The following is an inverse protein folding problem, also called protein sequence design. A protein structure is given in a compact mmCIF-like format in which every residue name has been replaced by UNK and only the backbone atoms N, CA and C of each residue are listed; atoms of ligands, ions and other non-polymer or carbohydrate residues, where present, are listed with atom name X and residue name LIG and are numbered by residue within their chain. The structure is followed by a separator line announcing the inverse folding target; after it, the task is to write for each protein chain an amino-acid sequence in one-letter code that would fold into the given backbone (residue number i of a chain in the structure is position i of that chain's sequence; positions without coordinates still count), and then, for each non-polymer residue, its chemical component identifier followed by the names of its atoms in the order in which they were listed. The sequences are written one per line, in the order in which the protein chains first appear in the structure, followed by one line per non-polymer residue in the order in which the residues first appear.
data_IF_284568957210
#
_entry.id   IF_284568957210
#
_cell.length_a   1.000
_cell.length_b   1.000
_cell.length_c   1.000
_cell.angle_alpha   90.00
_cell.angle_beta   90.00
_cell.angle_gamma   90.00
#
_symmetry.space_group_name_H-M   'P 1'
#
loop_
_entity.id
_entity.type
_entity.pdbx_description
1 polymer ?
#
# COMPACT_ATOMS: atom_id res chain seq x y z
N UNK A 1 -12.38 -49.15 36.81
CA UNK A 1 -13.45 -49.35 35.90
C UNK A 1 -13.13 -49.28 34.35
N UNK A 2 -13.15 -49.64 33.26
CA UNK A 2 -12.66 -49.48 32.28
C UNK A 2 -13.88 -50.02 31.88
N UNK A 3 -14.23 -49.24 30.47
CA UNK A 3 -15.15 -49.06 29.26
C UNK A 3 -15.24 -47.85 28.30
N UNK A 4 -14.30 -48.01 27.13
CA UNK A 4 -14.28 -48.76 25.68
C UNK A 4 -16.03 -48.72 25.48
N UNK A 5 -16.62 -48.61 24.42
CA UNK A 5 -16.76 -48.43 23.54
C UNK A 5 -17.74 -47.02 22.72
N UNK A 6 -17.67 -47.13 21.35
CA UNK A 6 -17.40 -47.93 20.25
C UNK A 6 -18.99 -47.39 19.30
N UNK A 7 -18.38 -47.57 17.92
CA UNK A 7 -19.26 -47.51 16.65
C UNK A 7 -19.13 -46.26 16.46
N UNK A 8 -18.90 -46.09 14.63
CA UNK A 8 -18.72 -46.66 13.82
C UNK A 8 -19.75 -47.07 12.63
N UNK A 9 -19.28 -46.96 11.79
CA UNK A 9 -19.79 -47.39 10.00
C UNK A 9 -20.75 -46.02 9.27
N UNK A 10 -20.56 -45.79 7.97
CA UNK A 10 -20.03 -46.52 7.18
C UNK A 10 -19.37 -46.31 6.09
N UNK A 11 -18.25 -46.94 5.80
CA UNK A 11 -17.32 -46.45 4.29
C UNK A 11 -18.15 -47.08 3.10
N UNK A 12 -18.52 -46.31 1.67
CA UNK A 12 -18.35 -46.64 0.14
C UNK A 12 -17.12 -47.13 -0.10
N UNK A 13 -16.79 -47.77 -1.11
CA UNK A 13 -15.54 -48.28 -1.46
C UNK A 13 -15.87 -48.93 -2.96
N UNK A 14 -14.88 -48.65 -3.83
CA UNK A 14 -15.05 -49.48 -5.42
C UNK A 14 -13.53 -48.28 -5.77
N UNK A 15 -11.84 -49.31 -5.28
CA UNK A 15 -11.65 -50.63 -6.46
C UNK A 15 -11.74 -50.23 -7.93
N UNK A 16 -10.52 -49.84 -8.45
CA UNK A 16 -9.58 -51.23 -8.02
C UNK A 16 -8.22 -50.25 -9.35
N UNK A 17 -6.63 -51.22 -8.87
CA UNK A 17 -5.65 -51.03 -9.80
C UNK A 17 -5.12 -51.13 -11.16
N UNK A 18 -4.61 -50.45 -11.76
CA UNK A 18 -3.38 -50.87 -12.57
C UNK A 18 -1.97 -50.47 -12.68
N UNK A 19 -1.17 -50.85 -12.35
CA UNK A 19 -0.11 -49.99 -12.72
C UNK A 19 0.39 -50.28 -14.41
N UNK A 20 1.42 -49.09 -14.23
CA UNK A 20 2.30 -49.15 -15.93
C UNK A 20 3.85 -47.95 -15.51
N UNK A 21 4.72 -48.70 -15.48
CA UNK A 21 5.58 -47.80 -15.63
C UNK A 21 5.86 -47.77 -17.56
N UNK A 22 6.37 -46.50 -18.30
CA UNK A 22 6.84 -46.35 -19.13
C UNK A 22 7.56 -45.20 -19.27
N UNK A 23 8.72 -44.99 -20.43
CA UNK A 23 9.56 -44.07 -20.23
C UNK A 23 9.71 -43.00 -21.55
N UNK A 24 9.87 -41.88 -21.66
CA UNK A 24 10.96 -40.78 -22.35
C UNK A 24 9.63 -40.47 -23.37
N UNK A 25 10.23 -38.76 -23.76
CA UNK A 25 10.03 -38.16 -24.69
C UNK A 25 9.03 -37.75 -25.78
N UNK A 26 8.52 -36.42 -25.44
CA UNK A 26 7.75 -35.98 -26.96
C UNK A 26 7.20 -34.41 -26.92
N UNK A 27 8.70 -34.07 -27.57
CA UNK A 27 8.91 -32.91 -27.74
C UNK A 27 7.47 -32.20 -28.85
N UNK A 28 6.82 -30.60 -28.93
CA UNK A 28 6.17 -30.46 -30.24
C UNK A 28 4.75 -29.79 -29.93
N UNK A 29 4.32 -28.70 -29.63
CA UNK A 29 3.89 -28.31 -30.86
C UNK A 29 1.67 -27.78 -30.53
N UNK A 30 1.52 -26.52 -30.18
CA UNK A 30 0.97 -25.57 -31.18
C UNK A 30 -0.57 -25.92 -30.38
N UNK A 31 -1.37 -24.92 -29.42
CA UNK A 31 -2.78 -24.81 -29.29
C UNK A 31 -2.55 -22.61 -29.33
N UNK A 32 -3.14 -22.49 -30.58
CA UNK A 32 -3.58 -21.08 -30.52
C UNK A 32 -4.42 -21.26 -29.51
N UNK A 33 -4.31 -19.19 -28.26
CA UNK A 33 -5.16 -18.89 -27.94
C UNK A 33 -4.98 -17.38 -27.95
N UNK A 34 -5.86 -17.09 -29.44
CA UNK A 34 -5.93 -15.53 -29.66
C UNK A 34 -6.61 -15.00 -27.74
N UNK A 35 -6.16 -14.12 -27.08
CA UNK A 35 -6.64 -13.39 -26.41
C UNK A 35 -6.07 -12.12 -25.99
N UNK A 36 -6.66 -11.55 -27.07
CA UNK A 36 -6.23 -10.04 -27.05
C UNK A 36 -4.67 -9.38 -26.41
N UNK A 37 -4.21 -8.87 -26.14
CA UNK A 37 -2.51 -8.30 -25.47
C UNK A 37 -2.96 -6.96 -25.26
N UNK A 38 -4.26 -6.84 -24.38
CA UNK A 38 -4.24 -5.82 -23.51
C UNK A 38 -3.19 -5.38 -23.10
N UNK A 39 -2.58 -4.33 -23.53
CA UNK A 39 -1.26 -4.18 -22.92
C UNK A 39 -1.21 -3.94 -21.10
N UNK A 40 -0.83 -5.02 -20.94
CA UNK A 40 -0.33 -4.83 -19.43
C UNK A 40 1.06 -3.57 -19.03
N UNK A 41 0.83 -2.61 -19.35
CA UNK A 41 1.94 -1.64 -19.00
C UNK A 41 2.06 -1.89 -17.69
N UNK A 42 3.26 -2.21 -17.50
CA UNK A 42 3.95 -2.81 -16.16
C UNK A 42 3.74 -1.37 -15.45
N UNK A 43 3.46 -1.47 -14.36
CA UNK A 43 3.13 -0.31 -13.68
C UNK A 43 4.65 -0.31 -12.71
N UNK A 44 5.31 0.90 -13.74
CA UNK A 44 6.35 0.88 -13.36
C UNK A 44 6.56 1.02 -11.71
N UNK A 45 7.34 0.32 -10.97
CA UNK A 45 7.93 0.54 -9.25
C UNK A 45 8.03 1.59 -8.78
N UNK A 46 7.77 3.01 -9.48
CA UNK A 46 7.72 4.35 -9.12
C UNK A 46 7.30 4.51 -7.39
N UNK A 47 8.67 4.58 -6.64
CA UNK A 47 8.37 5.04 -5.16
C UNK A 47 7.34 6.00 -5.55
N UNK A 48 6.54 5.91 -4.88
CA UNK A 48 5.74 7.22 -4.47
C UNK A 48 5.95 7.68 -3.25
N UNK A 49 7.04 9.33 -3.53
CA UNK A 49 7.49 9.66 -2.60
C UNK A 49 6.95 10.71 -1.93
N UNK A 50 6.79 10.70 -0.25
CA UNK A 50 5.96 12.12 -0.23
C UNK A 50 7.06 13.23 0.22
N UNK A 51 6.20 14.24 -0.06
CA UNK A 51 7.05 15.61 -0.04
C UNK A 51 7.67 15.82 0.90
N UNK A 52 8.98 16.63 1.00
CA UNK A 52 9.39 16.60 2.14
C UNK A 52 9.48 18.52 2.39
N UNK A 53 9.23 19.53 3.42
CA UNK A 53 9.61 20.66 4.03
C UNK A 53 10.39 21.00 4.72
N UNK A 54 11.51 21.65 3.43
CA UNK A 54 12.56 22.54 4.18
C UNK A 54 12.61 23.94 4.40
N UNK A 55 11.99 24.48 4.05
CA UNK A 55 11.17 25.72 4.10
C UNK A 55 10.17 26.24 4.02
N UNK A 56 9.66 27.65 4.86
CA UNK A 56 8.14 27.86 4.88
C UNK A 56 8.14 29.30 4.09
N UNK A 57 8.88 29.39 3.08
CA UNK A 57 8.40 30.85 1.89
C UNK A 57 7.42 30.45 1.48
N UNK A 58 6.98 31.32 1.39
CA UNK A 58 5.32 30.93 0.28
C UNK A 58 5.49 29.82 -0.88
N UNK A 59 6.52 30.28 -1.95
CA UNK A 59 6.68 29.50 -3.06
C UNK A 59 6.58 27.81 -2.64
N UNK A 60 7.75 27.61 -0.98
CA UNK A 60 7.84 26.17 -1.10
C UNK A 60 6.42 25.80 -0.73
N UNK A 61 5.88 26.28 0.36
CA UNK A 61 4.51 26.00 0.57
C UNK A 61 3.08 25.67 -0.04
N UNK A 62 3.20 26.63 -1.26
CA UNK A 62 2.52 26.63 -2.79
C UNK A 62 2.87 25.42 -3.26
N UNK A 63 4.05 25.28 -3.69
CA UNK A 63 4.49 24.14 -4.31
C UNK A 63 4.43 22.54 -3.76
N UNK A 64 4.73 22.74 -1.71
CA UNK A 64 4.44 21.52 -0.83
C UNK A 64 3.21 21.23 -1.27
N UNK A 65 2.30 22.33 -1.15
CA UNK A 65 0.87 22.14 -1.11
C UNK A 65 0.27 20.92 -2.50
N UNK A 66 0.67 21.37 -3.50
CA UNK A 66 0.36 20.85 -4.87
C UNK A 66 1.55 19.76 -4.83
N UNK A 67 2.32 19.23 -4.38
CA UNK A 67 2.97 18.05 -4.45
C UNK A 67 2.72 16.74 -3.41
N UNK A 68 2.10 17.48 -2.20
CA UNK A 68 0.88 16.97 -0.98
C UNK A 68 -0.30 16.31 -1.72
N UNK A 69 -1.25 16.84 -2.45
CA UNK A 69 -2.24 16.65 -3.27
C UNK A 69 -1.70 15.62 -4.28
N UNK A 70 -0.74 15.41 -5.06
CA UNK A 70 -0.29 14.15 -6.15
C UNK A 70 -0.23 13.46 -5.48
N UNK A 71 0.63 13.69 -4.04
CA UNK A 71 1.02 12.36 -3.86
C UNK A 71 -0.14 11.69 -3.13
N UNK A 72 -1.21 12.00 -2.51
CA UNK A 72 -2.35 11.62 -1.64
C UNK A 72 -3.30 10.98 -3.16
N UNK A 73 -3.19 11.55 -4.18
CA UNK A 73 -3.55 10.96 -5.40
C UNK A 73 -3.07 9.72 -5.85
N UNK A 74 -1.74 9.37 -6.09
CA UNK A 74 -1.02 8.73 -6.47
C UNK A 74 -1.23 7.49 -5.37
N UNK A 75 -1.21 7.75 -4.11
CA UNK A 75 -0.91 6.55 -2.67
C UNK A 75 -2.34 6.11 -2.99
N UNK A 76 -3.39 7.38 -3.08
CA UNK A 76 -5.32 6.34 -3.50
C UNK A 76 -5.05 5.39 -4.39
N UNK A 77 -5.06 5.89 -5.48
CA UNK A 77 -4.86 5.08 -6.97
C UNK A 77 -4.17 3.49 -6.71
N UNK A 78 -2.69 3.55 -6.40
CA UNK A 78 -2.23 2.18 -5.50
C UNK A 78 -2.96 1.63 -4.36
N UNK A 79 -3.64 2.36 -3.89
CA UNK A 79 -4.35 1.30 -2.35
C UNK A 79 -5.95 1.08 -3.37
N UNK A 80 -6.19 1.57 -4.00
CA UNK A 80 -7.40 1.08 -4.95
C UNK A 80 -7.12 -0.12 -5.45
N UNK A 81 -5.34 -0.29 -6.14
CA UNK A 81 -5.27 -1.57 -6.95
C UNK A 81 -4.60 -2.88 -5.94
N UNK A 82 -4.11 -2.31 -5.08
CA UNK A 82 -3.40 -3.41 -4.13
C UNK A 82 -4.36 -4.03 -3.10
N UNK A 83 -5.23 -3.27 -2.63
CA UNK A 83 -6.55 -3.36 -1.23
C UNK A 83 -5.58 -2.96 -0.36
N UNK A 84 -4.57 -2.30 -0.28
CA UNK A 84 -3.69 -1.63 1.16
C UNK A 84 -4.62 -0.71 1.87
N UNK A 85 -4.33 -0.23 3.14
CA UNK A 85 -4.99 0.90 4.03
C UNK A 85 -4.58 2.18 3.73
N UNK A 86 -4.83 3.01 3.01
CA UNK A 86 -4.91 4.11 2.88
C UNK A 86 -3.80 5.36 3.57
N UNK A 87 -4.91 4.89 4.96
CA UNK A 87 -4.62 5.78 6.20
C UNK A 87 -2.92 4.93 6.92
N UNK A 88 -2.36 3.71 6.38
CA UNK A 88 -1.29 3.21 6.40
C UNK A 88 -0.58 3.48 5.48
N UNK A 89 -0.42 4.04 4.19
CA UNK A 89 0.53 4.39 3.29
C UNK A 89 0.47 5.81 3.39
N UNK A 90 -0.10 6.33 3.97
CA UNK A 90 0.32 8.04 4.08
C UNK A 90 1.51 8.45 4.85
N UNK A 91 2.00 9.06 4.31
CA UNK A 91 2.81 9.78 5.16
C UNK A 91 2.16 11.22 5.93
N UNK A 92 2.54 10.92 7.95
CA UNK A 92 1.80 11.83 8.23
C UNK A 92 2.17 13.31 7.64
N UNK A 93 1.22 14.47 7.82
CA UNK A 93 1.74 15.67 7.60
C UNK A 93 3.00 15.92 8.42
N UNK A 94 3.30 16.06 10.05
CA UNK A 94 4.53 16.36 10.69
C UNK A 94 5.67 15.18 10.27
N UNK A 95 5.40 14.00 9.91
CA UNK A 95 6.63 13.51 9.39
C UNK A 95 7.57 13.72 7.70
N UNK A 96 6.26 15.09 7.12
CA UNK A 96 6.92 15.77 6.17
C UNK A 96 7.67 16.58 6.55
N UNK A 97 7.62 16.77 7.48
CA UNK A 97 9.19 18.11 7.48
C UNK A 97 9.93 17.88 8.46
N UNK A 98 10.76 18.80 8.02
CA UNK A 98 12.13 18.97 9.03
C UNK A 98 11.47 19.06 10.56
N UNK A 99 12.26 18.57 10.63
CA UNK A 99 12.01 17.98 12.40
C UNK A 99 12.36 19.33 13.19
N UNK A 100 13.38 19.98 12.80
CA UNK A 100 14.14 21.18 13.63
C UNK A 100 12.85 22.59 13.10
N UNK A 101 12.62 22.53 12.00
CA UNK A 101 12.01 23.61 11.43
C UNK A 101 10.16 23.46 12.15
N UNK A 102 9.73 22.21 12.06
CA UNK A 102 8.29 22.04 12.67
C UNK A 102 8.65 22.19 13.97
N UNK A 103 9.90 22.45 14.82
CA UNK A 103 9.81 22.83 15.67
C UNK A 103 9.75 23.81 15.99
N UNK A 104 10.57 25.02 15.46
CA UNK A 104 10.56 26.15 15.39
C UNK A 104 9.11 26.63 15.07
N UNK A 105 8.92 26.38 14.12
CA UNK A 105 7.22 26.72 14.17
C UNK A 105 6.66 26.54 14.67
N UNK A 106 6.57 25.62 15.57
CA UNK A 106 5.55 25.61 17.17
C UNK A 106 5.78 25.94 17.87
N UNK A 107 7.03 26.24 18.39
CA UNK A 107 7.50 27.46 19.55
C UNK A 107 7.57 28.54 19.41
N UNK A 108 7.93 29.43 18.08
CA UNK A 108 8.01 30.72 17.87
C UNK A 108 7.14 31.36 17.03
N UNK A 109 6.05 30.87 16.29
CA UNK A 109 5.16 31.24 14.99
C UNK A 109 3.62 30.69 15.92
N UNK A 110 3.35 29.53 16.56
CA UNK A 110 2.29 29.12 17.13
C UNK A 110 1.89 28.37 18.31
N UNK A 111 3.07 29.05 19.19
CA UNK A 111 3.09 28.99 20.42
C UNK A 111 2.54 27.79 21.37
N UNK A 112 3.14 26.57 20.56
CA UNK A 112 2.64 24.93 20.40
C UNK A 112 3.85 24.06 20.95
N UNK A 113 3.52 23.00 20.95
CA UNK A 113 4.82 21.78 20.83
C UNK A 113 4.44 20.81 19.35
N UNK A 114 4.91 20.08 18.96
CA UNK A 114 5.04 19.65 17.84
C UNK A 114 4.13 18.18 18.53
N UNK A 115 4.11 17.67 19.56
CA UNK A 115 2.68 16.69 19.64
C UNK A 115 1.64 17.34 20.14
N UNK A 116 1.02 18.63 20.45
CA UNK A 116 0.17 19.44 20.64
C UNK A 116 -0.59 20.01 19.38
N UNK A 117 0.30 20.42 18.33
CA UNK A 117 -0.09 20.55 17.10
C UNK A 117 -0.85 19.29 16.55
N UNK A 118 -1.98 19.43 16.19
CA UNK A 118 -2.58 18.77 15.20
C UNK A 118 -1.96 19.00 13.57
N UNK A 119 -2.48 17.79 12.66
CA UNK A 119 -2.12 17.56 11.45
C UNK A 119 -2.81 18.48 10.45
N UNK A 120 -4.23 18.72 10.52
CA UNK A 120 -5.20 19.27 10.16
C UNK A 120 -5.12 20.99 10.70
N UNK A 121 -4.23 21.66 11.50
CA UNK A 121 -3.85 22.68 12.02
C UNK A 121 -2.85 23.31 11.31
N UNK A 122 -1.86 22.27 11.12
CA UNK A 122 -0.76 22.69 10.40
C UNK A 122 -1.15 22.61 8.82
N UNK A 123 -2.02 21.98 8.31
CA UNK A 123 -2.41 22.01 6.97
C UNK A 123 -3.48 23.49 6.51
N UNK A 124 -4.20 23.62 7.97
CA UNK A 124 -5.12 24.57 7.69
C UNK A 124 -4.49 26.14 7.71
N UNK A 125 -3.20 26.30 8.62
CA UNK A 125 -2.16 27.43 9.01
C UNK A 125 -1.59 27.59 7.43
N UNK A 126 -0.66 26.90 6.90
CA UNK A 126 -0.48 27.15 5.94
C UNK A 126 -1.70 27.64 4.65
N UNK A 127 -2.81 26.97 4.88
CA UNK A 127 -3.78 27.25 3.98
C UNK A 127 -4.63 28.75 3.75
N UNK A 128 -4.15 29.08 5.21
CA UNK A 128 -4.82 30.64 5.46
C UNK A 128 -3.77 31.38 5.88
N UNK A 129 -3.06 31.51 6.36
CA UNK A 129 -2.09 32.34 7.63
C UNK A 129 -0.36 32.82 6.59
N UNK A 130 -0.83 32.16 5.56
CA UNK A 130 0.59 32.50 4.79
C UNK A 130 0.67 32.13 3.47
#
# INVERSE_FOLDING_TARGET
MRTRSGNSTQVNQEDSATEQTAAMAGITGGTTATTTSGTAIPVSSASIMPPYVTDVSHHALVKWKRERQEYEDAIEARCATAGEDKAKALRSVKNSFNRQLLKTLCKYEWGTTIEAVTEERIVWIFANEM
#
